data_IF_765458781623
#
_entry.id   IF_765458781623
#
_cell.length_a   1.000
_cell.length_b   1.000
_cell.length_c   1.000
_cell.angle_alpha   90.00
_cell.angle_beta   90.00
_cell.angle_gamma   90.00
#
_symmetry.space_group_name_H-M   'P 1'
#
loop_
_entity.id
_entity.type
_entity.pdbx_description
1 polymer ?
#
# COMPACT_ATOMS: atom_id res chain seq x y z
N UNK A 1 -20.09 -43.70 -26.53
CA UNK A 1 -18.73 -43.16 -26.19
C UNK A 1 -18.56 -41.79 -26.50
N UNK A 2 -19.83 -41.13 -26.19
CA UNK A 2 -19.93 -39.54 -26.32
C UNK A 2 -19.84 -38.72 -24.56
N UNK A 3 -20.03 -39.73 -23.59
CA UNK A 3 -20.06 -39.02 -21.68
C UNK A 3 -18.75 -38.56 -21.54
N UNK A 4 -17.99 -39.22 -21.74
CA UNK A 4 -16.82 -38.96 -20.96
C UNK A 4 -15.76 -37.11 -21.79
N UNK A 5 -16.14 -36.85 -22.63
CA UNK A 5 -15.59 -36.04 -23.08
C UNK A 5 -16.91 -34.44 -22.49
N UNK A 6 -17.80 -34.78 -22.28
CA UNK A 6 -18.83 -33.54 -21.29
C UNK A 6 -18.28 -33.38 -19.99
N UNK A 7 -17.78 -34.25 -19.00
CA UNK A 7 -17.68 -34.23 -17.90
C UNK A 7 -15.89 -33.31 -17.62
N UNK A 8 -15.54 -33.97 -18.75
CA UNK A 8 -13.97 -33.13 -18.60
C UNK A 8 -14.50 -31.70 -18.86
N UNK A 9 -14.88 -31.19 -19.92
CA UNK A 9 -15.37 -29.99 -20.13
C UNK A 9 -16.27 -28.92 -18.92
N UNK A 10 -16.69 -29.72 -18.46
CA UNK A 10 -17.60 -29.28 -16.79
C UNK A 10 -16.83 -29.06 -15.88
N UNK A 11 -15.70 -30.19 -15.59
CA UNK A 11 -14.59 -29.92 -14.50
C UNK A 11 -13.82 -28.30 -14.88
N UNK A 12 -13.39 -28.50 -16.42
CA UNK A 12 -12.52 -27.42 -16.81
C UNK A 12 -13.03 -25.84 -16.77
N UNK A 13 -14.82 -26.01 -16.90
CA UNK A 13 -15.33 -24.71 -16.97
C UNK A 13 -15.29 -24.42 -14.96
N UNK A 14 -15.70 -25.33 -14.49
CA UNK A 14 -15.69 -24.97 -12.93
C UNK A 14 -14.34 -24.12 -11.93
N UNK A 15 -13.10 -25.38 -12.63
CA UNK A 15 -12.15 -24.83 -12.21
C UNK A 15 -11.88 -23.45 -12.75
N UNK A 16 -12.23 -22.93 -13.98
CA UNK A 16 -11.76 -21.72 -14.70
C UNK A 16 -13.24 -20.73 -13.69
N UNK A 17 -13.77 -21.16 -13.22
CA UNK A 17 -14.87 -20.36 -12.29
C UNK A 17 -14.43 -19.75 -10.86
N UNK A 18 -13.79 -20.74 -10.72
CA UNK A 18 -13.04 -20.88 -8.91
C UNK A 18 -11.74 -20.18 -9.24
N UNK A 19 -11.37 -19.77 -10.04
CA UNK A 19 -10.02 -19.23 -10.61
C UNK A 19 -10.30 -17.48 -10.82
N UNK A 20 -11.47 -17.40 -11.49
CA UNK A 20 -11.75 -15.84 -11.74
C UNK A 20 -12.32 -15.33 -10.46
N UNK A 21 -12.69 -15.95 -9.73
CA UNK A 21 -13.69 -15.95 -8.40
C UNK A 21 -12.72 -15.31 -7.44
N UNK A 22 -11.70 -16.27 -7.78
CA UNK A 22 -10.68 -16.37 -6.02
C UNK A 22 -9.68 -14.80 -7.29
N UNK A 23 -9.59 -14.31 -7.88
CA UNK A 23 -8.41 -13.58 -8.14
C UNK A 23 -9.04 -12.18 -8.33
N UNK A 24 -10.49 -12.34 -8.71
CA UNK A 24 -11.61 -10.40 -8.46
C UNK A 24 -11.38 -10.20 -7.18
N UNK A 25 -10.96 -10.80 -5.78
CA UNK A 25 -10.79 -10.43 -4.79
C UNK A 25 -9.20 -10.48 -4.24
N UNK A 26 -8.60 -10.34 -5.30
CA UNK A 26 -7.06 -10.16 -4.75
C UNK A 26 -6.67 -8.98 -5.29
N UNK A 27 -7.46 -7.95 -6.68
CA UNK A 27 -6.98 -6.89 -7.61
C UNK A 27 -7.68 -5.56 -6.76
N UNK A 28 -7.41 -5.38 -5.01
CA UNK A 28 -7.57 -4.09 -4.63
C UNK A 28 -6.02 -3.39 -4.75
N UNK A 29 -5.10 -3.53 -5.77
CA UNK A 29 -4.70 -2.55 -6.29
C UNK A 29 -4.77 -1.23 -6.95
N UNK A 30 -5.55 -0.36 -5.82
CA UNK A 30 -5.86 0.66 -6.69
C UNK A 30 -4.54 2.08 -7.30
N UNK A 31 -4.50 1.45 -8.80
CA UNK A 31 -3.35 1.52 -9.75
C UNK A 31 -4.20 3.22 -9.43
N UNK A 32 -3.19 3.93 -8.54
CA UNK A 32 -3.65 5.72 -8.54
C UNK A 32 -3.08 5.97 -10.21
N UNK A 33 -3.99 6.49 -11.18
CA UNK A 33 -4.34 7.19 -12.28
C UNK A 33 -2.42 7.79 -12.13
N UNK A 34 -1.52 7.40 -13.14
CA UNK A 34 -0.54 8.26 -13.64
C UNK A 34 -0.66 9.70 -14.39
N UNK A 35 -1.40 10.62 -13.92
CA UNK A 35 -1.13 12.36 -14.34
C UNK A 35 -0.32 12.26 -15.09
N UNK A 36 -0.21 12.50 -15.79
CA UNK A 36 0.85 13.24 -17.52
C UNK A 36 1.95 14.58 -16.73
N UNK A 37 3.22 14.41 -17.16
CA UNK A 37 3.85 15.54 -16.68
C UNK A 37 3.85 16.86 -16.70
N UNK A 38 2.76 17.55 -17.16
CA UNK A 38 1.92 18.51 -17.27
C UNK A 38 1.08 18.95 -16.03
N UNK A 39 1.32 18.50 -15.23
CA UNK A 39 0.02 18.54 -14.29
C UNK A 39 1.01 19.55 -13.05
N UNK A 40 3.01 18.49 -13.47
CA UNK A 40 3.80 18.82 -12.64
C UNK A 40 3.77 19.93 -11.36
N UNK A 41 3.40 21.38 -12.32
CA UNK A 41 3.64 23.09 -11.56
C UNK A 41 3.31 23.08 -10.81
N UNK A 42 1.81 22.62 -10.89
CA UNK A 42 0.76 23.16 -9.67
C UNK A 42 0.72 21.87 -8.48
N UNK A 43 2.05 20.90 -8.33
CA UNK A 43 1.80 20.37 -7.17
C UNK A 43 1.92 20.68 -5.72
N UNK A 44 0.93 20.76 -5.02
CA UNK A 44 0.66 20.54 -3.96
C UNK A 44 1.23 19.20 -2.91
N UNK A 45 2.58 19.20 -2.62
CA UNK A 45 3.00 17.74 -2.47
C UNK A 45 1.97 17.76 -0.68
N UNK A 46 1.63 16.74 -0.40
CA UNK A 46 1.68 16.69 1.22
C UNK A 46 2.77 16.85 1.59
N UNK A 47 2.55 17.23 2.95
CA UNK A 47 3.83 17.21 3.91
C UNK A 47 3.86 16.15 4.52
N UNK A 48 5.51 15.69 5.28
CA UNK A 48 6.22 14.32 5.10
C UNK A 48 5.01 14.35 6.68
N UNK A 49 5.24 15.05 7.54
CA UNK A 49 4.05 14.69 9.06
C UNK A 49 2.92 15.12 8.69
N UNK A 50 1.92 15.31 7.67
CA UNK A 50 0.62 14.64 7.10
C UNK A 50 0.49 13.25 6.79
N UNK A 51 1.44 13.03 5.81
CA UNK A 51 1.61 11.41 5.44
C UNK A 51 2.02 10.31 6.47
N UNK A 52 2.65 10.73 6.82
CA UNK A 52 2.73 9.63 8.04
C UNK A 52 1.87 9.44 9.09
N UNK A 53 0.99 10.67 9.49
CA UNK A 53 0.11 10.45 10.69
C UNK A 53 -1.35 9.63 9.22
N UNK A 54 -1.87 10.32 8.40
CA UNK A 54 -1.97 9.45 7.70
C UNK A 54 -1.95 7.82 7.72
N UNK A 55 -0.67 7.74 7.17
CA UNK A 55 -0.19 6.05 7.35
C UNK A 55 -0.55 5.37 8.57
N UNK A 56 0.06 5.86 9.19
CA UNK A 56 -0.88 5.10 10.68
C UNK A 56 -1.61 5.33 11.09
N UNK A 57 -2.84 5.94 10.70
CA UNK A 57 -4.20 6.33 10.87
C UNK A 57 -4.57 5.24 10.23
N UNK A 58 -4.97 5.10 8.99
CA UNK A 58 -4.86 3.55 8.20
C UNK A 58 -4.08 2.49 8.15
N UNK A 59 -5.33 1.51 9.06
CA UNK A 59 -5.11 0.26 9.22
C UNK A 59 -4.36 -0.83 8.05
N UNK A 60 -5.00 -0.54 7.15
CA UNK A 60 -4.74 -0.98 5.58
C UNK A 60 -3.21 -1.00 4.89
N UNK A 61 -2.78 0.56 5.40
CA UNK A 61 -1.96 0.87 4.73
C UNK A 61 -0.44 0.46 5.10
N UNK A 62 0.41 -0.15 4.77
CA UNK A 62 1.74 -0.88 5.39
C UNK A 62 2.90 0.10 4.84
N UNK A 63 2.41 0.80 3.78
CA UNK A 63 3.47 1.76 3.19
C UNK A 63 2.88 2.84 2.01
N UNK A 64 3.55 3.32 1.99
CA UNK A 64 2.83 4.81 0.92
C UNK A 64 4.12 5.77 -0.06
N UNK A 65 4.08 5.41 -1.18
CA UNK A 65 5.33 5.90 -1.79
C UNK A 65 4.66 7.69 -1.98
N UNK A 66 5.96 8.41 -1.57
CA UNK A 66 5.42 10.26 -1.14
C UNK A 66 6.32 10.65 -2.93
N UNK A 67 5.20 11.28 -3.75
CA UNK A 67 5.75 11.66 -5.02
C UNK A 67 6.06 13.23 -4.44
N UNK A 68 7.56 13.65 -4.17
CA UNK A 68 7.86 14.52 -4.19
C UNK A 68 9.36 15.25 -5.13
N UNK A 69 9.58 15.83 -5.59
CA UNK A 69 10.88 16.48 -6.30
C UNK A 69 12.25 15.63 -5.79
N UNK A 70 12.16 14.89 -3.93
CA UNK A 70 12.58 13.79 -2.92
C UNK A 70 11.93 12.77 -2.95
N UNK A 71 11.46 11.90 -3.93
CA UNK A 71 10.54 10.66 -3.86
C UNK A 71 10.84 10.29 -2.60
N UNK A 72 9.54 9.83 -1.67
CA UNK A 72 9.78 8.92 -0.31
C UNK A 72 9.22 7.55 -0.17
N UNK A 73 9.76 6.40 0.64
CA UNK A 73 8.44 5.79 0.86
C UNK A 73 8.43 5.39 2.24
N UNK A 74 7.69 5.74 2.65
CA UNK A 74 6.81 5.70 4.47
C UNK A 74 6.59 4.43 4.06
N UNK A 75 6.89 3.43 5.61
CA UNK A 75 6.71 2.61 5.69
C UNK A 75 6.00 1.99 7.22
N UNK A 76 5.19 1.27 7.64
CA UNK A 76 4.71 0.94 9.10
C UNK A 76 5.97 -0.25 9.20
N UNK A 77 7.19 -0.32 10.34
CA UNK A 77 7.83 -0.99 10.85
C UNK A 77 6.85 -2.11 11.56
N UNK A 78 6.31 -1.02 12.61
CA UNK A 78 5.40 -2.02 13.53
C UNK A 78 4.03 -1.12 13.83
N UNK A 79 2.89 -1.94 14.22
CA UNK A 79 1.79 -2.18 14.75
C UNK A 79 1.65 -1.53 16.26
N UNK A 80 0.72 -1.06 16.70
CA UNK A 80 0.36 -1.07 18.16
C UNK A 80 -0.10 -2.45 18.72
N UNK A 81 0.26 -2.37 19.63
CA UNK A 81 -0.20 -3.19 20.39
C UNK A 81 -0.67 -3.33 21.95
N UNK A 82 -1.34 -3.96 22.62
CA UNK A 82 -2.24 -3.26 24.05
C UNK A 82 -0.97 -2.86 25.30
N UNK A 83 -0.13 -3.52 24.69
CA UNK A 83 1.14 -3.02 25.54
C UNK A 83 1.98 -2.27 25.30
N UNK A 84 1.72 -1.22 23.66
CA UNK A 84 2.82 -0.65 23.09
C UNK A 84 1.80 0.09 22.46
N UNK A 85 1.62 0.82 22.85
CA UNK A 85 -0.27 1.74 21.78
C UNK A 85 0.58 2.74 20.76
N UNK A 86 1.27 2.59 20.01
CA UNK A 86 2.38 3.08 18.51
C UNK A 86 2.35 2.58 17.92
N UNK A 87 2.54 3.25 16.69
CA UNK A 87 3.17 2.86 15.15
C UNK A 87 4.84 3.35 15.30
N UNK A 88 5.08 2.26 14.58
CA UNK A 88 6.70 3.04 14.56
C UNK A 88 7.01 3.02 12.77
N UNK A 89 7.00 4.16 12.09
CA UNK A 89 7.36 4.50 10.56
C UNK A 89 8.42 4.66 10.00
N UNK A 90 8.89 4.03 9.39
CA UNK A 90 9.83 4.67 8.85
C UNK A 90 9.78 5.32 7.46
N UNK A 91 10.73 6.43 7.16
CA UNK A 91 10.68 7.11 5.86
C UNK A 91 12.28 7.02 5.41
N UNK A 92 11.72 6.50 3.84
CA UNK A 92 13.18 6.71 3.01
C UNK A 92 13.22 7.07 2.22
N UNK A 93 14.18 8.10 1.57
CA UNK A 93 14.67 8.10 0.15
C UNK A 93 14.48 7.23 -0.74
N UNK A 94 13.87 7.84 -1.74
CA UNK A 94 14.16 6.48 -3.27
C UNK A 94 14.90 7.51 -4.22
N UNK A 95 16.04 6.77 -4.14
CA UNK A 95 17.12 7.28 -5.12
C UNK A 95 17.11 6.76 -6.30
N UNK A 96 16.04 5.50 -7.11
CA UNK A 96 15.91 5.04 -8.23
C UNK A 96 16.70 3.57 -7.79
N UNK A 97 17.72 3.21 -7.30
CA UNK A 97 18.61 2.07 -7.00
C UNK A 97 18.37 1.55 -6.20
N UNK A 98 18.25 2.03 -4.73
CA UNK A 98 18.51 1.96 -3.80
C UNK A 98 17.23 2.73 -3.07
N UNK A 99 16.72 2.29 -1.54
CA UNK A 99 16.08 2.98 -0.80
C UNK A 99 17.03 3.32 0.07
N UNK A 100 17.11 4.65 1.00
CA UNK A 100 18.11 5.10 1.98
C UNK A 100 17.33 5.42 2.87
N UNK A 101 16.91 4.73 4.25
CA UNK A 101 16.10 5.15 5.31
C UNK A 101 16.78 6.24 5.87
N UNK A 102 16.12 7.83 5.88
CA UNK A 102 16.58 8.88 6.56
C UNK A 102 15.98 9.04 8.23
N UNK A 103 14.96 8.81 8.65
CA UNK A 103 13.86 8.85 9.48
C UNK A 103 13.68 8.08 9.76
N UNK A 104 12.99 7.89 11.31
CA UNK A 104 11.93 7.05 11.91
C UNK A 104 11.50 7.70 12.65
N UNK A 105 9.90 7.33 12.79
CA UNK A 105 8.70 8.17 13.75
C UNK A 105 7.92 7.09 14.81
N UNK A 106 7.60 7.75 15.65
CA UNK A 106 6.72 7.17 16.21
C UNK A 106 5.22 7.84 16.31
N UNK A 107 4.29 6.79 16.54
CA UNK A 107 2.79 7.78 16.21
C UNK A 107 2.11 7.40 17.19
N UNK A 108 1.39 7.98 17.68
CA UNK A 108 -0.14 7.14 18.75
C UNK A 108 -0.39 6.66 18.09
N UNK A 109 -1.16 5.95 18.70
CA UNK A 109 -2.19 4.97 18.28
C UNK A 109 -3.51 5.59 18.06
N UNK A 110 -3.85 6.10 19.47
CA UNK A 110 -5.16 6.81 19.76
C UNK A 110 -5.28 8.63 19.19
N UNK A 111 -4.48 9.13 18.95
CA UNK A 111 -4.40 10.30 19.20
C UNK A 111 -4.03 10.93 16.91
N UNK A 112 -3.33 9.54 17.05
CA UNK A 112 -2.89 9.64 15.70
C UNK A 112 -1.21 11.41 15.28
N UNK A 113 -0.97 11.35 16.59
CA UNK A 113 0.66 12.72 16.83
C UNK A 113 1.18 11.71 16.79
N UNK A 114 2.37 12.67 16.08
CA UNK A 114 3.93 12.28 16.24
C UNK A 114 4.22 12.34 17.50
N UNK A 115 4.87 11.39 18.11
CA UNK A 115 5.59 11.70 19.36
C UNK A 115 6.95 11.46 18.99
N UNK A 116 7.57 11.57 18.09
CA UNK A 116 8.99 11.21 18.25
C UNK A 116 9.80 10.79 16.66
#
# INVERSE_FOLDING_TARGET
MIEIGRGLQAIGLILLLVFTSAVAGCTNVREVETMSSAEEASRRFIDEDVAIRVVASTPEVTGFRRSTPAPCLIQVERYPTAGEPFYVVSVAEDLGDRLVMYRQYTVDAYSGDIIE
#
